data_IF_476275508610
#
_entry.id   IF_476275508610
#
_cell.length_a   1.000
_cell.length_b   1.000
_cell.length_c   1.000
_cell.angle_alpha   90.00
_cell.angle_beta   90.00
_cell.angle_gamma   90.00
#
_symmetry.space_group_name_H-M   'P 1'
#
loop_
_entity.id
_entity.type
_entity.pdbx_description
1 polymer ?
#
# COMPACT_ATOMS: atom_id res chain seq x y z
N UNK A 1 -9.09 -19.37 -2.95
CA UNK A 1 -7.73 -19.16 -3.97
C UNK A 1 -6.55 -19.06 -3.50
N UNK A 2 -6.64 -18.04 -2.41
CA UNK A 2 -5.23 -17.63 -2.37
C UNK A 2 -3.93 -18.60 -1.60
N UNK A 3 -4.52 -19.66 -0.97
CA UNK A 3 -3.31 -20.32 -0.25
C UNK A 3 -2.26 -20.95 -1.59
N UNK A 4 -3.07 -21.28 -2.19
CA UNK A 4 -2.37 -21.90 -3.35
C UNK A 4 -0.88 -21.29 -4.30
N UNK A 5 -1.36 -20.17 -4.31
CA UNK A 5 0.00 -18.95 -4.43
C UNK A 5 0.80 -18.95 -3.31
N UNK A 6 0.86 -18.98 -2.14
CA UNK A 6 1.85 -19.11 -1.39
C UNK A 6 2.91 -20.25 -1.19
N UNK A 7 1.59 -21.32 -0.95
CA UNK A 7 2.69 -22.41 -0.91
C UNK A 7 3.44 -22.61 -2.26
N UNK A 8 2.98 -22.29 -3.30
CA UNK A 8 4.28 -22.28 -4.43
C UNK A 8 5.46 -21.78 -4.08
N UNK A 9 5.01 -20.51 -3.71
CA UNK A 9 6.14 -19.73 -3.41
C UNK A 9 7.36 -20.16 -2.04
N UNK A 10 6.69 -20.83 -1.36
CA UNK A 10 6.94 -21.32 -0.18
C UNK A 10 8.15 -22.77 -0.93
N UNK A 11 7.58 -23.35 -1.60
CA UNK A 11 7.90 -24.88 -2.47
C UNK A 11 9.34 -24.06 -3.12
N UNK A 12 9.29 -23.30 -3.85
CA UNK A 12 9.79 -22.74 -4.82
C UNK A 12 10.86 -22.10 -4.14
N UNK A 13 10.64 -21.63 -2.86
CA UNK A 13 12.21 -20.85 -2.21
C UNK A 13 12.51 -21.94 -1.42
N UNK A 14 11.52 -22.59 -0.69
CA UNK A 14 12.22 -23.28 -0.34
C UNK A 14 13.70 -24.72 -1.01
N UNK A 15 13.20 -25.08 -2.00
CA UNK A 15 13.77 -25.66 -3.07
C UNK A 15 15.35 -25.00 -3.55
N UNK A 16 15.08 -23.75 -3.82
CA UNK A 16 16.41 -23.18 -4.07
C UNK A 16 17.45 -22.79 -2.92
N UNK A 17 16.49 -21.99 -1.77
CA UNK A 17 17.17 -21.74 -1.04
C UNK A 17 17.66 -23.11 0.05
N UNK A 18 17.72 -24.62 -0.13
CA UNK A 18 18.11 -25.54 0.31
C UNK A 18 19.15 -26.02 -0.49
N UNK A 19 19.38 -25.82 -1.84
CA UNK A 19 20.38 -25.94 -2.88
C UNK A 19 21.65 -24.87 -2.35
N UNK A 20 21.13 -23.45 -2.28
CA UNK A 20 22.00 -22.77 -2.38
C UNK A 20 23.07 -22.90 -0.90
N UNK A 21 21.86 -23.25 -0.02
CA UNK A 21 22.46 -23.73 1.83
C UNK A 21 23.32 -24.84 1.46
N UNK A 22 22.91 -25.88 0.66
CA UNK A 22 24.23 -26.79 0.26
C UNK A 22 25.24 -26.82 -0.09
N UNK A 23 25.36 -25.81 -1.40
CA UNK A 23 26.18 -25.37 -2.18
C UNK A 23 27.15 -24.52 -1.70
N UNK A 24 27.01 -23.75 -0.61
CA UNK A 24 27.82 -22.73 0.36
C UNK A 24 28.30 -22.90 1.52
N UNK A 25 27.71 -23.62 2.30
CA UNK A 25 27.84 -24.42 3.26
C UNK A 25 29.34 -25.02 3.42
N UNK A 26 30.48 -24.71 4.14
CA UNK A 26 31.55 -24.26 4.08
C UNK A 26 32.18 -25.57 4.54
N UNK A 27 31.13 -26.50 5.45
CA UNK A 27 31.76 -27.80 6.25
C UNK A 27 30.94 -29.23 5.64
N UNK A 28 31.93 -30.26 5.82
CA UNK A 28 31.89 -31.37 5.05
C UNK A 28 30.09 -32.35 5.78
N UNK A 29 29.50 -32.80 4.89
CA UNK A 29 28.49 -33.36 5.07
C UNK A 29 28.56 -34.56 6.09
N UNK A 30 29.90 -35.11 6.18
CA UNK A 30 30.13 -36.05 7.27
C UNK A 30 30.00 -35.16 8.82
N UNK A 31 31.12 -33.97 8.94
CA UNK A 31 31.20 -33.16 10.23
C UNK A 31 29.65 -32.25 10.25
N UNK A 32 28.79 -32.02 9.54
CA UNK A 32 27.55 -31.92 9.84
C UNK A 32 26.88 -32.71 10.57
N UNK A 33 26.50 -34.08 9.88
CA UNK A 33 25.85 -34.75 10.34
C UNK A 33 26.12 -35.24 11.85
N UNK A 34 27.75 -35.15 11.90
CA UNK A 34 28.08 -35.51 13.45
C UNK A 34 28.23 -34.22 14.40
N UNK A 35 27.95 -33.22 13.92
CA UNK A 35 27.57 -31.72 14.76
C UNK A 35 25.88 -31.52 15.14
N UNK A 36 25.06 -32.34 13.83
CA UNK A 36 23.43 -32.24 14.23
C UNK A 36 23.43 -32.86 15.23
N UNK A 37 24.30 -34.24 15.04
CA UNK A 37 24.60 -35.44 16.26
C UNK A 37 24.69 -35.12 17.50
N UNK A 38 25.60 -33.83 17.87
CA UNK A 38 26.13 -34.05 19.02
C UNK A 38 25.48 -32.49 19.86
N UNK A 39 24.87 -31.58 19.23
CA UNK A 39 24.38 -30.36 19.30
C UNK A 39 22.67 -30.46 19.50
N UNK A 40 22.45 -32.24 19.81
CA UNK A 40 20.76 -32.00 18.85
C UNK A 40 19.97 -31.28 19.98
N UNK A 41 20.20 -30.76 21.18
CA UNK A 41 19.27 -30.04 21.94
C UNK A 41 19.49 -28.19 21.43
N UNK A 42 20.67 -28.05 21.09
CA UNK A 42 20.84 -26.40 20.90
C UNK A 42 19.98 -26.59 19.31
N UNK A 43 20.37 -27.54 18.56
CA UNK A 43 19.10 -27.38 17.26
C UNK A 43 18.13 -27.12 17.61
N UNK A 44 17.42 -27.93 18.81
CA UNK A 44 15.82 -27.87 18.92
C UNK A 44 15.28 -26.48 19.45
N UNK A 45 16.32 -26.02 20.09
CA UNK A 45 16.42 -24.78 20.76
C UNK A 45 16.25 -23.70 19.75
N UNK A 46 16.82 -23.31 18.93
CA UNK A 46 17.55 -22.71 17.55
C UNK A 46 15.85 -22.93 16.56
N UNK A 47 15.63 -23.82 17.07
CA UNK A 47 14.39 -24.01 16.07
C UNK A 47 12.92 -23.69 16.68
N UNK A 48 12.78 -24.01 18.13
CA UNK A 48 12.00 -22.99 18.43
C UNK A 48 12.28 -21.62 18.54
N UNK A 49 13.10 -20.72 18.80
CA UNK A 49 13.55 -19.44 18.40
C UNK A 49 13.20 -19.10 16.79
N UNK A 50 13.56 -19.72 16.09
CA UNK A 50 13.05 -19.81 14.97
C UNK A 50 11.34 -19.41 14.51
N UNK A 51 10.72 -20.74 15.37
CA UNK A 51 9.52 -20.35 14.92
C UNK A 51 8.51 -19.42 15.82
N UNK A 52 9.34 -18.73 17.01
CA UNK A 52 8.46 -17.97 17.96
C UNK A 52 9.01 -16.64 17.10
N UNK A 53 10.42 -16.35 16.17
CA UNK A 53 10.48 -15.08 15.52
C UNK A 53 9.96 -14.86 14.55
N UNK A 54 9.10 -16.26 13.74
CA UNK A 54 8.40 -16.28 12.30
C UNK A 54 6.82 -16.26 12.76
N UNK A 55 6.59 -16.55 14.31
CA UNK A 55 4.96 -16.21 14.56
C UNK A 55 4.93 -14.45 14.49
N UNK A 56 5.91 -13.72 15.26
CA UNK A 56 6.09 -12.60 15.72
C UNK A 56 6.00 -11.84 14.10
N UNK A 57 6.61 -11.99 12.96
CA UNK A 57 7.02 -11.27 12.14
C UNK A 57 5.91 -11.36 11.24
N UNK A 58 4.98 -12.64 11.02
CA UNK A 58 3.37 -13.05 10.79
C UNK A 58 2.71 -12.25 11.17
N UNK A 59 2.35 -11.89 12.32
CA UNK A 59 1.67 -11.09 13.43
C UNK A 59 2.07 -9.58 12.68
N UNK A 60 3.37 -9.02 12.68
CA UNK A 60 3.75 -7.21 12.57
C UNK A 60 3.22 -7.35 11.02
N UNK A 61 3.24 -8.35 10.27
CA UNK A 61 3.04 -8.16 8.87
C UNK A 61 1.56 -8.09 9.00
N UNK A 62 0.61 -9.33 9.67
CA UNK A 62 -0.98 -8.87 9.49
C UNK A 62 -1.24 -8.16 9.91
N UNK A 63 -0.78 -7.33 11.43
CA UNK A 63 -1.42 -5.90 11.85
C UNK A 63 -0.98 -4.47 10.82
N UNK A 64 0.42 -4.57 10.17
CA UNK A 64 0.78 -3.77 9.21
C UNK A 64 -0.35 -3.86 7.92
N UNK A 65 -0.43 -5.00 7.81
CA UNK A 65 -1.55 -5.34 6.21
C UNK A 65 -3.32 -4.79 6.55
N UNK A 66 -3.26 -5.25 8.01
CA UNK A 66 -4.53 -4.38 8.80
C UNK A 66 -4.92 -3.21 8.90
N UNK A 67 -3.66 -2.69 9.61
CA UNK A 67 -4.37 -0.97 9.79
C UNK A 67 -3.87 -0.10 8.77
N UNK A 68 -2.76 -0.74 7.89
CA UNK A 68 -2.29 -0.22 6.52
C UNK A 68 -3.72 -0.15 5.63
N UNK A 69 -4.42 -1.12 5.22
CA UNK A 69 -5.30 -1.39 4.86
C UNK A 69 -6.75 0.16 4.65
N UNK A 70 -6.80 -0.24 6.56
CA UNK A 70 -7.87 0.25 6.87
C UNK A 70 -7.27 2.25 6.80
N UNK A 71 -6.65 2.73 7.17
CA UNK A 71 -5.54 4.02 6.74
C UNK A 71 -5.78 4.57 5.42
N UNK A 72 -5.36 3.73 4.04
CA UNK A 72 -5.64 3.91 3.09
C UNK A 72 -7.22 4.02 2.52
N UNK A 73 -7.86 2.95 3.13
CA UNK A 73 -8.96 3.56 2.67
C UNK A 73 -10.14 4.60 3.47
N UNK A 74 -9.33 5.17 4.35
CA UNK A 74 -9.66 5.76 5.36
C UNK A 74 -9.65 7.53 4.42
N UNK A 75 -8.15 7.31 4.14
CA UNK A 75 -7.14 8.21 3.25
C UNK A 75 -8.04 8.52 2.15
N UNK A 76 -8.40 7.78 1.29
CA UNK A 76 -9.58 7.43 -0.36
C UNK A 76 -10.29 7.86 0.56
N UNK A 77 -11.27 7.59 1.25
CA UNK A 77 -12.88 8.50 1.73
C UNK A 77 -13.06 9.91 1.83
N UNK A 78 -11.76 10.33 2.46
CA UNK A 78 -11.70 11.76 2.85
C UNK A 78 -11.22 12.64 1.87
N UNK A 79 -10.65 12.11 1.10
CA UNK A 79 -9.76 12.69 -0.41
C UNK A 79 -11.10 12.93 -1.20
N UNK A 80 -12.30 11.87 -1.04
CA UNK A 80 -13.24 11.96 -1.92
C UNK A 80 -14.55 12.66 -1.23
N UNK A 81 -14.48 12.45 -0.35
CA UNK A 81 -15.39 13.82 0.51
C UNK A 81 -15.23 15.33 0.34
N UNK A 82 -13.50 15.38 0.73
CA UNK A 82 -13.12 17.11 0.02
C UNK A 82 -13.43 17.32 -1.51
N UNK A 83 -12.90 16.35 -2.27
CA UNK A 83 -13.15 16.88 -3.81
C UNK A 83 -14.94 16.86 -3.84
N UNK A 84 -15.72 15.94 -3.34
CA UNK A 84 -17.28 16.11 -3.86
C UNK A 84 -17.71 17.67 -2.77
N UNK A 85 -17.07 18.01 -1.41
CA UNK A 85 -17.48 19.05 -1.10
C UNK A 85 -16.97 20.44 -1.88
N UNK A 86 -15.64 20.56 -2.16
CA UNK A 86 -15.21 21.35 -3.18
C UNK A 86 -16.32 21.83 -4.25
N UNK A 87 -16.05 20.68 -5.02
CA UNK A 87 -16.96 21.13 -6.29
C UNK A 87 -18.90 21.65 -6.08
N UNK A 88 -19.24 20.93 -4.79
CA UNK A 88 -20.79 21.18 -4.56
C UNK A 88 -20.02 22.57 -3.88
N UNK A 89 -19.53 23.35 -3.19
CA UNK A 89 -19.39 24.73 -2.86
C UNK A 89 -19.30 25.65 -4.12
N UNK A 90 -17.77 25.14 -5.01
CA UNK A 90 -17.12 25.95 -5.62
C UNK A 90 -17.76 26.69 -6.78
N UNK A 91 -18.23 25.46 -7.47
CA UNK A 91 -19.09 24.93 -8.72
C UNK A 91 -19.92 26.29 -8.69
N UNK A 92 -21.10 26.27 -7.83
CA UNK A 92 -22.26 27.37 -7.83
C UNK A 92 -21.52 28.78 -7.94
N UNK A 93 -20.32 29.36 -6.92
CA UNK A 93 -19.60 30.48 -6.89
C UNK A 93 -19.53 30.95 -8.43
N UNK A 94 -18.58 29.73 -9.01
CA UNK A 94 -18.26 29.95 -10.13
C UNK A 94 -18.89 30.25 -11.63
N UNK A 95 -20.33 29.65 -11.15
CA UNK A 95 -21.16 29.93 -12.26
C UNK A 95 -22.06 31.29 -11.72
N UNK A 96 -22.23 31.63 -10.85
CA UNK A 96 -22.68 33.02 -10.38
C UNK A 96 -21.82 33.80 -11.28
N UNK A 97 -20.33 34.09 -10.19
CA UNK A 97 -19.34 34.90 -10.96
C UNK A 97 -19.66 35.08 -12.64
N UNK A 98 -19.46 34.15 -13.28
CA UNK A 98 -19.42 34.37 -14.72
C UNK A 98 -21.06 34.95 -15.49
N UNK A 99 -22.05 34.63 -14.54
CA UNK A 99 -23.18 34.86 -14.88
C UNK A 99 -23.19 36.71 -14.34
N UNK A 100 -22.68 36.96 -13.59
CA UNK A 100 -22.49 38.81 -13.10
C UNK A 100 -21.58 39.41 -14.40
N UNK A 101 -20.45 38.40 -13.85
CA UNK A 101 -19.57 39.31 -15.44
C UNK A 101 -20.30 39.41 -16.95
N UNK A 102 -21.21 38.58 -17.55
CA UNK A 102 -21.43 38.46 -18.83
C UNK A 102 -22.76 39.60 -18.75
N UNK A 103 -23.60 39.78 -17.18
CA UNK A 103 -24.35 40.71 -16.83
C UNK A 103 -24.11 42.38 -17.05
N UNK A 104 -22.49 42.39 -16.88
CA UNK A 104 -21.73 43.69 -16.38
C UNK A 104 -21.83 43.73 -18.36
N UNK A 105 -20.92 43.17 -19.04
CA UNK A 105 -20.33 43.07 -20.50
C UNK A 105 -22.09 43.57 -21.39
N UNK A 106 -22.82 43.29 -21.14
CA UNK A 106 -23.88 43.48 -21.53
C UNK A 106 -24.72 45.00 -21.31
N UNK A 107 -24.21 45.04 -20.07
CA UNK A 107 -24.75 46.42 -20.02
C UNK A 107 -24.10 47.43 -20.10
N UNK A 108 -22.60 47.25 -20.81
CA UNK A 108 -21.67 48.35 -21.17
C UNK A 108 -22.13 48.56 -22.62
N UNK A 109 -22.32 47.21 -23.09
CA UNK A 109 -22.56 47.06 -24.68
C UNK A 109 -23.13 48.06 -24.93
N UNK A 110 -24.93 47.83 -24.47
CA UNK A 110 -25.85 48.83 -24.51
C UNK A 110 -25.47 50.08 -23.98
N UNK A 111 -24.97 50.23 -22.99
CA UNK A 111 -24.70 51.80 -23.07
C UNK A 111 -23.85 52.55 -23.92
N UNK A 112 -22.74 51.51 -24.85
CA UNK A 112 -22.02 52.24 -25.93
C UNK A 112 -23.05 52.28 -26.87
N UNK A 113 -23.83 51.54 -27.86
CA UNK A 113 -24.85 51.59 -28.36
C UNK A 113 -25.88 52.54 -28.22
N UNK A 114 -26.02 52.96 -26.84
CA UNK A 114 -27.47 53.88 -26.42
C UNK A 114 -26.40 55.90 -26.73
N UNK A 115 -25.20 55.55 -26.08
CA UNK A 115 -24.34 56.64 -26.57
C UNK A 115 -24.07 57.05 -28.17
N UNK A 116 -24.15 55.90 -28.55
CA UNK A 116 -23.38 56.10 -30.32
C UNK A 116 -24.62 56.39 -31.08
N UNK A 117 -25.83 56.01 -30.38
CA UNK A 117 -26.50 56.70 -31.62
C UNK A 117 -27.39 57.84 -31.14
N UNK A 118 -27.07 58.54 -30.26
CA UNK A 118 -26.81 60.61 -30.02
C UNK A 118 -26.10 61.05 -30.64
#
# INVERSE_FOLDING_TARGET
MKMKSISYGVLAGSALGAIAALLTTPQSGKDLKGQIRKNKDEWKSILLEIKTNAVEVKDAVSRLSSEGKETITHLKDDMQNSIQAWQGSTEPNIQHIKDEISAIEQLAEDMEQTVSKQ
#
